data_IF_696162553807
#
_entry.id   IF_696162553807
#
_cell.length_a   1.000
_cell.length_b   1.000
_cell.length_c   1.000
_cell.angle_alpha   90.00
_cell.angle_beta   90.00
_cell.angle_gamma   90.00
#
_symmetry.space_group_name_H-M   'P 1'
#
loop_
_entity.id
_entity.type
_entity.pdbx_description
1 polymer ?
#
# COMPACT_ATOMS: atom_id res chain seq x y z
N UNK A 1 7.36 -16.13 2.46
CA UNK A 1 7.93 -16.60 3.63
C UNK A 1 7.67 -15.01 4.29
N UNK A 2 7.22 -14.85 5.68
CA UNK A 2 7.17 -13.86 6.72
C UNK A 2 8.27 -12.77 6.50
N UNK A 3 8.25 -11.50 6.19
CA UNK A 3 9.35 -10.52 6.27
C UNK A 3 9.05 -10.04 8.01
N UNK A 4 10.17 -10.09 8.57
CA UNK A 4 9.93 -9.61 10.07
C UNK A 4 10.45 -8.12 9.56
N UNK A 5 9.84 -7.32 9.71
CA UNK A 5 10.59 -5.95 8.84
C UNK A 5 11.16 -5.42 10.26
N UNK A 6 11.45 -5.62 11.79
CA UNK A 6 11.49 -4.86 12.68
C UNK A 6 13.07 -4.26 13.03
N UNK A 7 13.50 -5.21 12.72
CA UNK A 7 15.39 -5.18 13.00
C UNK A 7 16.34 -5.04 12.06
N UNK A 8 16.26 -5.27 10.97
CA UNK A 8 17.19 -5.15 10.10
C UNK A 8 17.01 -4.31 9.00
N UNK A 9 15.71 -3.62 8.36
CA UNK A 9 15.49 -2.84 7.66
C UNK A 9 15.80 -1.59 8.38
N UNK A 10 15.55 -1.03 9.88
CA UNK A 10 15.59 0.19 10.52
C UNK A 10 16.91 0.70 10.65
N UNK A 11 17.98 -0.16 10.52
CA UNK A 11 19.29 0.13 10.89
C UNK A 11 19.91 0.76 9.61
N UNK A 12 19.64 0.12 8.42
CA UNK A 12 20.05 0.79 7.33
C UNK A 12 18.99 1.96 6.40
N UNK A 13 18.62 2.64 7.05
CA UNK A 13 17.65 3.53 7.27
C UNK A 13 18.19 4.68 8.58
N UNK A 14 18.98 4.72 9.33
CA UNK A 14 19.23 5.21 10.55
C UNK A 14 18.41 5.35 11.17
N UNK A 15 17.34 4.77 11.64
CA UNK A 15 16.47 4.84 12.48
C UNK A 15 16.58 3.55 13.60
N UNK A 16 15.35 3.80 14.34
CA UNK A 16 15.68 2.22 15.10
C UNK A 16 14.46 1.16 14.89
N UNK A 17 13.55 1.87 14.17
CA UNK A 17 12.27 0.84 13.22
C UNK A 17 11.58 2.07 11.94
N UNK A 18 11.42 0.85 11.04
CA UNK A 18 11.12 1.28 9.47
C UNK A 18 10.07 2.49 9.85
N UNK A 19 9.00 2.99 10.41
CA UNK A 19 8.21 4.05 10.54
C UNK A 19 7.97 4.55 11.40
N UNK A 20 9.34 5.10 12.64
CA UNK A 20 9.43 5.91 12.79
C UNK A 20 9.23 7.36 12.49
N UNK A 21 9.58 7.68 11.48
CA UNK A 21 9.60 8.98 10.97
C UNK A 21 8.54 8.76 9.21
N UNK A 22 8.15 7.44 9.34
CA UNK A 22 7.49 6.99 7.93
C UNK A 22 6.50 7.11 7.93
N UNK A 23 5.70 6.71 7.10
CA UNK A 23 3.85 6.37 6.44
C UNK A 23 4.38 5.08 5.80
N UNK A 24 3.59 4.02 5.61
CA UNK A 24 3.56 2.88 4.65
C UNK A 24 2.34 2.59 4.03
N UNK A 25 2.52 2.42 2.35
CA UNK A 25 0.85 1.98 2.14
C UNK A 25 1.38 0.74 1.27
N UNK A 26 0.52 -0.16 1.23
CA UNK A 26 0.60 -1.44 0.98
C UNK A 26 -0.74 -2.34 0.36
N UNK A 27 -0.42 -2.61 -1.60
CA UNK A 27 -1.65 -3.04 -2.04
C UNK A 27 -1.42 -4.47 -1.68
N UNK A 28 -2.07 -5.39 -1.44
CA UNK A 28 -1.97 -7.02 -1.89
C UNK A 28 -2.25 -7.52 -3.88
N UNK A 29 -1.39 -7.39 -4.34
CA UNK A 29 -1.58 -8.13 -5.84
C UNK A 29 -1.24 -9.52 -6.17
N UNK A 30 -1.77 -10.61 -4.80
CA UNK A 30 -1.76 -12.13 -4.89
C UNK A 30 -3.21 -12.09 -3.99
N UNK A 31 -2.53 -13.61 -3.51
CA UNK A 31 -3.62 -14.16 -2.98
C UNK A 31 -4.21 -13.89 -1.40
N UNK A 32 -5.10 -14.03 -0.79
CA UNK A 32 -5.21 -13.40 0.54
C UNK A 32 -4.19 -13.99 1.22
N UNK A 33 -3.48 -12.92 2.14
CA UNK A 33 -3.23 -12.64 3.12
C UNK A 33 -3.19 -11.48 4.42
N UNK A 34 -2.69 -11.60 5.09
CA UNK A 34 -2.21 -10.75 6.58
C UNK A 34 -1.48 -9.76 6.46
N UNK A 35 -1.98 -8.71 7.15
CA UNK A 35 -0.70 -7.83 7.94
C UNK A 35 -1.49 -7.83 9.07
N UNK A 36 -0.14 -7.77 10.31
CA UNK A 36 -0.29 -7.73 11.76
C UNK A 36 0.16 -6.01 12.04
N UNK A 37 -0.54 -5.28 12.28
CA UNK A 37 0.78 -4.31 13.10
C UNK A 37 0.60 -3.86 14.47
N UNK A 38 1.25 -3.72 15.27
CA UNK A 38 1.42 -3.93 16.73
C UNK A 38 0.67 -4.62 17.30
N UNK A 39 0.54 -5.65 16.70
CA UNK A 39 -0.37 -6.65 18.03
C UNK A 39 -1.71 -6.58 16.41
N UNK A 40 -2.43 -5.86 16.24
CA UNK A 40 -3.78 -5.74 15.65
C UNK A 40 -3.61 -6.54 14.00
N UNK A 41 -4.44 -7.52 14.01
CA UNK A 41 -4.21 -8.41 12.63
C UNK A 41 -5.43 -7.50 11.91
N UNK A 42 -5.00 -7.38 10.41
CA UNK A 42 -5.83 -7.41 8.96
C UNK A 42 -5.70 -8.36 8.27
N UNK A 43 -6.82 -8.46 7.97
CA UNK A 43 -6.80 -9.65 6.86
C UNK A 43 -7.26 -8.75 5.83
N UNK A 44 -6.40 -9.11 4.44
CA UNK A 44 -6.02 -8.12 3.30
C UNK A 44 -6.37 -9.36 2.05
N UNK A 45 -7.37 -9.21 1.56
CA UNK A 45 -7.61 -9.71 0.49
C UNK A 45 -6.99 -9.57 -0.65
N UNK A 46 -6.95 -10.08 -2.12
CA UNK A 46 -6.59 -9.49 -3.49
C UNK A 46 -7.52 -8.15 -3.42
N UNK A 47 -6.14 -7.10 -4.04
CA UNK A 47 -6.26 -5.65 -4.52
C UNK A 47 -7.09 -5.12 -3.30
N UNK A 48 -6.76 -5.52 -1.80
CA UNK A 48 -7.02 -4.66 -0.86
C UNK A 48 -5.55 -4.11 -0.29
N UNK A 49 -5.97 -3.01 0.10
CA UNK A 49 -4.72 -1.95 0.83
C UNK A 49 -4.68 -1.55 2.15
N UNK A 50 -3.86 -1.68 3.00
CA UNK A 50 -3.40 -1.32 4.03
C UNK A 50 -2.51 0.02 3.90
N UNK A 51 -3.11 1.52 4.32
CA UNK A 51 -2.94 2.53 4.87
C UNK A 51 -2.18 2.10 6.38
N UNK A 52 -0.82 2.35 6.86
CA UNK A 52 0.12 2.50 8.41
C UNK A 52 0.88 3.74 8.53
N UNK A 53 0.16 4.34 9.14
CA UNK A 53 0.67 5.62 9.55
C UNK A 53 2.02 5.60 10.68
N UNK A 54 2.77 6.80 10.43
CA UNK A 54 3.82 6.77 11.04
C UNK A 54 4.12 6.52 12.72
N UNK A 55 4.65 5.94 13.62
CA UNK A 55 5.25 5.59 14.71
C UNK A 55 4.64 3.93 14.85
N UNK A 56 4.11 2.91 13.80
CA UNK A 56 4.11 1.46 14.11
C UNK A 56 5.35 0.95 14.41
N UNK A 57 5.28 0.21 15.50
CA UNK A 57 6.39 -0.61 15.74
C UNK A 57 7.12 -2.14 15.55
N UNK A 58 5.69 -2.63 14.99
CA UNK A 58 6.11 -3.66 14.28
C UNK A 58 5.29 -4.25 13.28
N UNK A 59 5.94 -4.81 12.36
CA UNK A 59 5.08 -5.36 11.27
C UNK A 59 5.28 -6.53 10.68
N UNK A 60 4.19 -7.86 10.54
CA UNK A 60 4.15 -8.70 10.25
C UNK A 60 3.30 -8.98 8.76
N UNK A 61 3.96 -10.01 7.85
CA UNK A 61 3.37 -10.52 6.73
C UNK A 61 3.38 -11.48 6.69
N UNK A 62 2.08 -11.92 6.08
CA UNK A 62 1.75 -13.50 6.18
C UNK A 62 0.62 -13.80 5.16
N UNK A 63 0.97 -14.97 4.17
CA UNK A 63 0.26 -15.72 3.49
C UNK A 63 -0.93 -16.22 4.25
N UNK A 64 -2.45 -16.51 3.80
CA UNK A 64 -3.29 -17.32 4.17
C UNK A 64 -2.76 -19.04 3.69
N UNK A 65 -2.52 -19.30 1.85
CA UNK A 65 -2.13 -20.32 1.61
C UNK A 65 -0.64 -20.14 1.03
N UNK A 66 -0.26 -21.01 1.02
CA UNK A 66 1.16 -21.04 0.40
C UNK A 66 1.21 -21.46 -1.38
N UNK A 67 0.10 -22.40 -1.74
CA UNK A 67 -0.16 -22.48 -2.81
C UNK A 67 -0.50 -21.55 -3.73
N UNK A 68 -1.06 -20.07 -3.01
CA UNK A 68 -1.46 -19.02 -3.55
C UNK A 68 -1.15 -17.82 -2.72
N UNK A 69 0.09 -17.78 -2.68
CA UNK A 69 0.76 -16.57 -1.58
C UNK A 69 0.48 -15.09 -2.05
N UNK A 70 0.09 -14.41 -0.92
CA UNK A 70 -0.09 -12.82 -1.09
C UNK A 70 1.22 -12.62 -1.61
N UNK A 71 0.75 -11.09 -2.36
CA UNK A 71 1.97 -10.21 -2.90
C UNK A 71 1.73 -8.69 -2.39
N UNK A 72 2.66 -8.43 -1.16
CA UNK A 72 1.92 -7.04 -0.65
C UNK A 72 3.77 -5.93 -0.98
N UNK A 73 2.79 -5.28 -2.53
CA UNK A 73 3.73 -4.11 -2.98
C UNK A 73 3.69 -2.89 -2.23
N UNK A 74 4.33 -2.68 -1.68
CA UNK A 74 4.37 -1.36 -0.71
C UNK A 74 5.45 -0.02 -0.89
N UNK A 75 5.21 1.14 -0.59
CA UNK A 75 5.40 1.91 -0.50
C UNK A 75 6.20 2.86 0.78
N UNK A 76 6.74 3.71 1.07
CA UNK A 76 7.53 4.28 2.46
C UNK A 76 7.90 5.79 2.10
N UNK A 77 7.38 6.37 2.64
CA UNK A 77 7.16 7.88 2.38
C UNK A 77 7.72 8.17 3.67
N UNK A 78 8.69 9.56 3.88
CA UNK A 78 8.82 10.65 5.55
C UNK A 78 7.56 11.09 5.67
N UNK A 79 6.85 10.88 6.60
CA UNK A 79 5.71 11.40 7.45
C UNK A 79 5.83 12.23 8.73
N UNK A 80 5.47 13.48 8.61
CA UNK A 80 5.64 14.06 9.67
C UNK A 80 4.44 13.97 10.74
N UNK A 81 3.58 13.80 10.55
CA UNK A 81 1.73 13.71 10.82
C UNK A 81 2.03 11.96 11.12
N UNK A 82 1.16 11.66 12.57
CA UNK A 82 0.76 10.22 12.52
C UNK A 82 -0.93 10.28 12.00
N UNK A 83 -1.25 9.49 10.91
CA UNK A 83 -2.86 9.26 10.90
C UNK A 83 -2.74 7.39 11.38
N UNK A 84 -3.91 7.26 11.67
CA UNK A 84 -4.96 5.87 11.92
C UNK A 84 -4.74 5.19 10.65
N UNK A 85 -3.97 3.72 10.88
CA UNK A 85 -3.82 2.72 10.03
C UNK A 85 -5.46 2.52 9.90
N UNK A 86 -5.42 2.28 8.13
CA UNK A 86 -7.24 2.31 8.01
C UNK A 86 -6.50 1.18 6.65
N UNK A 87 -7.80 0.21 6.29
CA UNK A 87 -7.69 -1.09 5.21
C UNK A 87 -8.60 0.07 4.27
N UNK A 88 -8.01 -0.61 2.96
CA UNK A 88 -9.25 0.42 1.92
C UNK A 88 -9.10 -0.75 0.80
N UNK A 89 -10.41 -1.42 0.49
CA UNK A 89 -10.74 -2.43 -0.06
C UNK A 89 -11.12 -1.31 -1.41
N UNK A 90 -11.31 -2.57 -2.99
CA UNK A 90 -11.55 -1.96 -3.73
C UNK A 90 -12.94 -0.98 -4.50
N UNK A 91 -13.97 -1.30 -3.34
CA UNK A 91 -14.86 -0.71 -2.93
C UNK A 91 -14.91 0.68 -2.53
N UNK A 92 -14.03 1.16 -1.94
CA UNK A 92 -13.54 2.32 -1.57
C UNK A 92 -13.01 3.10 -2.32
N UNK A 93 -12.50 2.55 -3.41
CA UNK A 93 -11.79 3.44 -4.25
C UNK A 93 -12.75 3.57 -5.54
N UNK A 94 -12.26 5.29 -6.02
CA UNK A 94 -13.12 5.97 -7.11
C UNK A 94 -11.95 5.26 -8.64
N UNK A 95 -12.83 4.14 -9.31
CA UNK A 95 -12.29 4.15 -10.19
C UNK A 95 -12.49 5.08 -11.68
N UNK A 96 -11.54 5.59 -11.94
CA UNK A 96 -11.24 6.58 -13.64
C UNK A 96 -10.70 5.77 -14.35
N UNK A 97 -11.36 5.67 -15.43
CA UNK A 97 -11.00 5.22 -16.96
C UNK A 97 -10.55 6.19 -17.92
N UNK A 98 -9.90 6.40 -18.41
CA UNK A 98 -9.37 7.49 -19.14
C UNK A 98 -8.34 6.90 -20.04
N UNK A 99 -8.30 7.62 -21.34
CA UNK A 99 -7.96 7.34 -22.83
C UNK A 99 -8.81 6.34 -23.83
N UNK A 100 -7.82 5.74 -24.72
CA UNK A 100 -8.73 5.16 -25.99
C UNK A 100 -8.07 4.10 -26.54
N UNK A 101 -8.65 2.98 -26.92
CA UNK A 101 -7.96 2.09 -27.61
C UNK A 101 -7.10 2.50 -28.73
N UNK A 102 -7.58 3.17 -29.58
CA UNK A 102 -6.95 3.93 -31.18
C UNK A 102 -5.73 4.54 -30.41
N UNK A 103 -5.54 5.39 -29.47
CA UNK A 103 -4.34 5.96 -29.12
C UNK A 103 -3.35 4.55 -27.77
N UNK A 104 -3.98 3.67 -27.63
CA UNK A 104 -3.41 2.08 -27.03
C UNK A 104 -2.96 2.45 -25.57
N UNK A 105 -3.89 3.89 -25.28
CA UNK A 105 -4.04 4.43 -23.72
C UNK A 105 -4.73 3.76 -22.92
N UNK A 106 -5.98 3.01 -23.57
CA UNK A 106 -7.12 2.84 -22.35
C UNK A 106 -6.69 2.13 -21.27
N UNK A 107 -6.96 2.95 -20.04
CA UNK A 107 -6.94 1.99 -18.61
C UNK A 107 -7.50 2.73 -17.84
N UNK A 108 -8.06 1.80 -16.51
CA UNK A 108 -8.63 2.15 -15.77
C UNK A 108 -7.51 2.47 -13.98
N UNK A 109 -7.77 3.81 -13.82
CA UNK A 109 -6.72 4.14 -12.39
C UNK A 109 -7.64 4.16 -11.34
N UNK A 110 -7.01 3.11 -10.51
CA UNK A 110 -7.34 2.95 -9.30
C UNK A 110 -6.13 3.24 -8.25
N UNK A 111 -7.40 4.70 -7.63
CA UNK A 111 -6.49 5.66 -6.86
C UNK A 111 -6.73 5.25 -5.02
N UNK A 112 -6.07 4.59 -4.48
CA UNK A 112 -5.65 4.13 -2.72
C UNK A 112 -5.72 4.77 -1.99
N UNK A 113 -4.51 5.31 -2.10
CA UNK A 113 -4.46 6.41 -0.87
C UNK A 113 -4.58 8.07 -1.46
N UNK A 114 -6.03 8.64 -1.39
CA UNK A 114 -5.94 10.16 -1.80
C UNK A 114 -6.56 10.54 -0.48
N UNK A 115 -6.73 11.91 -0.27
CA UNK A 115 -7.86 12.77 0.42
C UNK A 115 -9.11 11.96 0.38
N UNK A 116 -9.79 11.89 1.62
CA UNK A 116 -11.13 10.99 1.14
C UNK A 116 -11.55 9.08 1.49
N UNK A 117 -10.30 8.92 1.15
CA UNK A 117 -10.30 7.61 1.41
C UNK A 117 -9.71 6.50 2.20
N UNK A 118 -8.16 6.96 2.49
CA UNK A 118 -7.38 6.85 3.58
C UNK A 118 -6.34 7.53 3.90
N UNK A 119 -6.47 8.35 4.80
CA UNK A 119 -5.19 9.18 5.01
C UNK A 119 -5.24 10.38 3.68
N UNK A 120 -3.73 10.75 4.47
CA UNK A 120 -3.17 11.82 2.92
C UNK A 120 -2.09 11.31 2.90
N UNK A 121 -1.53 10.24 2.32
CA UNK A 121 -0.11 10.05 2.22
C UNK A 121 0.53 11.37 1.26
N UNK A 122 1.55 11.20 1.66
CA UNK A 122 2.60 12.02 0.60
C UNK A 122 3.12 12.03 -0.37
N UNK A 123 2.42 10.35 -1.04
CA UNK A 123 2.35 10.86 -2.16
C UNK A 123 0.74 9.46 -2.63
N UNK A 124 0.46 9.70 -4.03
CA UNK A 124 -1.05 9.58 -4.26
C UNK A 124 -0.35 8.00 -4.81
N UNK A 125 -1.08 6.71 -4.62
CA UNK A 125 -0.83 5.39 -5.32
C UNK A 125 -2.34 5.46 -5.99
N UNK A 126 -2.03 4.64 -7.72
CA UNK A 126 -2.71 4.27 -8.63
C UNK A 126 -2.17 3.10 -9.30
N UNK A 127 -3.55 1.98 -8.80
CA UNK A 127 -3.39 0.99 -10.01
C UNK A 127 -3.91 1.37 -10.64
N UNK A 128 -3.29 0.73 -12.25
CA UNK A 128 -3.58 1.25 -13.54
C UNK A 128 -3.88 -0.46 -13.85
N UNK A 129 -4.46 -0.67 -14.71
CA UNK A 129 -5.24 -1.90 -15.88
C UNK A 129 -5.20 -1.41 -16.96
N UNK A 130 -4.55 -2.15 -18.29
CA UNK A 130 -4.77 -2.26 -19.20
C UNK A 130 -4.53 -3.08 -19.53
N UNK A 131 -5.89 -3.99 -20.16
CA UNK A 131 -6.38 -5.44 -20.45
C UNK A 131 -6.27 -6.20 -19.15
N UNK A 132 -5.47 -7.41 -19.49
CA UNK A 132 -5.17 -8.27 -18.66
C UNK A 132 -4.02 -7.49 -17.62
N UNK A 133 -3.03 -6.58 -17.52
CA UNK A 133 -1.87 -6.03 -17.47
C UNK A 133 -2.23 -5.08 -16.65
N UNK A 134 -1.64 -5.38 -15.40
CA UNK A 134 -1.53 -4.41 -13.98
C UNK A 134 0.07 -3.53 -13.50
N UNK A 135 -0.34 -2.50 -13.96
CA UNK A 135 1.14 -1.48 -13.62
C UNK A 135 0.94 -0.93 -12.07
N UNK A 136 1.90 -0.67 -11.69
CA UNK A 136 1.05 0.27 -10.31
C UNK A 136 2.01 1.62 -10.71
N UNK A 137 1.58 2.60 -10.35
CA UNK A 137 2.13 3.84 -11.01
C UNK A 137 2.03 4.90 -9.57
N UNK A 138 3.55 5.04 -9.19
CA UNK A 138 3.65 6.54 -7.84
C UNK A 138 3.35 7.61 -8.29
N UNK A 139 3.15 8.58 -7.95
CA UNK A 139 2.57 10.34 -8.54
C UNK A 139 3.43 10.63 -6.66
N UNK A 140 4.39 11.39 -6.59
CA UNK A 140 4.75 11.93 -5.90
C UNK A 140 4.52 12.92 -5.85
N UNK A 141 3.55 13.80 -4.60
CA UNK A 141 3.24 15.19 -4.31
C UNK A 141 4.28 15.55 -4.22
N UNK A 142 4.26 16.80 -4.54
CA UNK A 142 5.35 18.02 -4.07
C UNK A 142 3.84 18.82 -2.63
N UNK A 143 4.95 18.58 -1.87
CA UNK A 143 4.41 19.39 -0.75
C UNK A 143 4.49 21.08 -0.68
N UNK A 144 3.18 22.25 -0.98
CA UNK A 144 3.68 23.58 -0.90
C UNK A 144 4.53 23.91 -0.05
#
# INVERSE_FOLDING_TARGET
MPLKSGGEVGKQLGVSRLLDRRELGVINIGGAGVIVVDGQRYDIGHRDALYIGKGAKELVFASNEASRPAKFYYNCAPAHTAYPTKKVTPADVAPVTLGDNLTSNRRTINKYFRSGCAGNLSAQYGAHRTGARQSMEHHAMSYP
#
